data_IF_372022604545
#
_entry.id   IF_372022604545
#
_cell.length_a   1.000
_cell.length_b   1.000
_cell.length_c   1.000
_cell.angle_alpha   90.00
_cell.angle_beta   90.00
_cell.angle_gamma   90.00
#
_symmetry.space_group_name_H-M   'P 1'
#
loop_
_entity.id
_entity.type
_entity.pdbx_description
1 polymer ?
#
# COMPACT_ATOMS: atom_id res chain seq x y z
N UNK A 1 8.75 -20.66 11.42
CA UNK A 1 8.04 -19.63 9.89
C UNK A 1 9.18 -18.66 10.04
N UNK A 2 10.36 -19.52 9.14
CA UNK A 2 11.35 -17.92 9.22
C UNK A 2 10.87 -16.92 8.28
N UNK A 3 11.56 -15.89 8.84
CA UNK A 3 11.93 -14.15 7.92
C UNK A 3 12.16 -14.24 6.38
N UNK A 4 11.40 -15.47 6.04
CA UNK A 4 11.95 -15.35 4.32
C UNK A 4 11.04 -14.98 3.65
N UNK A 5 9.58 -14.82 3.91
CA UNK A 5 8.48 -14.91 3.22
C UNK A 5 7.72 -13.36 2.89
N UNK A 6 8.32 -11.64 3.50
CA UNK A 6 7.48 -11.35 3.36
C UNK A 6 7.91 -10.38 1.96
N UNK A 7 7.30 -10.35 1.72
CA UNK A 7 7.38 -9.11 0.37
C UNK A 7 7.56 -7.50 0.30
N UNK A 8 6.83 -7.22 1.84
CA UNK A 8 7.12 -5.71 1.83
C UNK A 8 7.55 -5.86 3.43
N UNK A 9 8.63 -4.95 3.69
CA UNK A 9 9.27 -5.11 4.91
C UNK A 9 8.89 -4.29 6.19
N UNK A 10 7.60 -4.46 6.09
CA UNK A 10 6.66 -3.05 7.12
C UNK A 10 7.54 -2.36 8.18
N UNK A 11 8.40 -3.36 8.92
CA UNK A 11 9.12 -2.85 9.96
C UNK A 11 9.93 -2.18 9.75
N UNK A 12 10.98 -2.11 8.76
CA UNK A 12 11.89 -1.79 8.43
C UNK A 12 11.11 0.27 8.03
N UNK A 13 10.10 -0.08 7.14
CA UNK A 13 9.40 1.23 6.66
C UNK A 13 9.26 2.10 7.86
N UNK A 14 8.25 1.21 8.99
CA UNK A 14 8.14 2.23 10.30
C UNK A 14 8.90 2.48 10.71
N UNK A 15 9.94 1.54 11.19
CA UNK A 15 11.67 2.06 11.40
C UNK A 15 12.17 3.28 11.37
N UNK A 16 12.17 3.90 9.82
CA UNK A 16 12.53 4.85 9.26
C UNK A 16 11.24 5.92 9.19
N UNK A 17 10.28 5.87 9.48
CA UNK A 17 9.14 7.25 9.51
C UNK A 17 10.09 8.28 10.12
N UNK A 18 9.55 9.33 9.19
CA UNK A 18 10.66 10.87 9.66
C UNK A 18 10.06 11.27 10.69
N UNK A 19 8.50 11.00 11.34
CA UNK A 19 7.64 11.92 12.06
C UNK A 19 6.76 10.76 12.73
N UNK A 20 5.69 11.50 13.84
CA UNK A 20 4.69 11.03 14.11
C UNK A 20 3.48 11.49 13.82
N UNK A 21 3.38 11.87 13.30
CA UNK A 21 2.42 12.81 11.40
C UNK A 21 2.45 11.88 10.16
N UNK A 22 3.28 10.81 10.67
CA UNK A 22 3.65 10.04 9.01
C UNK A 22 2.35 8.60 8.94
N UNK A 23 1.39 9.35 8.42
CA UNK A 23 0.27 8.18 8.24
C UNK A 23 0.52 6.88 7.37
N UNK A 24 0.80 7.55 5.98
CA UNK A 24 1.16 6.53 5.02
C UNK A 24 2.35 6.16 4.31
N UNK A 25 2.86 5.33 3.57
CA UNK A 25 4.27 4.62 2.97
C UNK A 25 3.57 4.84 1.34
N UNK A 26 4.12 5.32 0.63
CA UNK A 26 3.84 5.23 -1.09
C UNK A 26 5.31 4.00 -1.14
N UNK A 27 4.78 2.89 -1.56
CA UNK A 27 5.74 1.52 -2.29
C UNK A 27 6.20 2.27 -3.55
N UNK A 28 5.55 2.18 -4.21
CA UNK A 28 6.74 2.58 -5.44
C UNK A 28 7.50 3.69 -5.78
N UNK A 29 6.71 5.17 -5.09
CA UNK A 29 7.73 6.16 -5.07
C UNK A 29 8.68 6.24 -3.88
N UNK A 30 9.00 4.92 -3.00
CA UNK A 30 9.49 4.96 -1.77
C UNK A 30 9.47 6.07 -0.73
N UNK A 31 7.90 6.51 -0.54
CA UNK A 31 8.38 8.26 0.13
C UNK A 31 7.09 7.86 1.06
N UNK A 32 7.48 8.58 2.14
CA UNK A 32 6.46 8.84 3.46
C UNK A 32 5.32 9.82 3.22
N UNK A 33 3.91 9.41 3.50
CA UNK A 33 2.69 10.50 2.81
C UNK A 33 2.17 10.81 4.10
N UNK A 34 1.75 12.18 4.57
CA UNK A 34 1.03 12.69 5.67
C UNK A 34 -0.50 12.84 5.20
N UNK A 35 -1.48 13.03 5.77
CA UNK A 35 -2.44 14.17 5.57
C UNK A 35 -3.62 14.45 6.55
N UNK A 36 -3.32 16.11 6.14
CA UNK A 36 -4.27 17.00 7.00
C UNK A 36 -5.22 16.77 7.46
N UNK A 37 -6.01 17.31 8.76
CA UNK A 37 -7.46 17.17 8.36
C UNK A 37 -8.23 17.93 7.57
N UNK A 38 -7.96 18.65 6.51
CA UNK A 38 -8.41 18.68 4.98
C UNK A 38 -8.49 17.86 4.20
N UNK A 39 -7.62 16.65 4.21
CA UNK A 39 -7.55 15.87 3.34
C UNK A 39 -6.58 16.09 2.21
N UNK A 40 -5.73 17.34 2.72
CA UNK A 40 -4.62 17.42 1.85
C UNK A 40 -3.33 16.18 1.90
N UNK A 41 -2.84 15.84 0.78
CA UNK A 41 -1.58 14.67 0.57
C UNK A 41 -0.54 15.62 0.70
N UNK A 42 0.46 15.26 1.69
CA UNK A 42 1.85 15.58 2.37
C UNK A 42 2.45 14.85 1.74
N UNK A 43 4.30 15.20 1.13
CA UNK A 43 5.18 13.79 0.34
C UNK A 43 6.61 14.40 1.63
N UNK A 44 6.84 13.41 2.10
CA UNK A 44 8.10 14.09 2.87
C UNK A 44 9.45 14.24 1.69
N UNK A 45 9.78 15.22 1.85
CA UNK A 45 10.92 15.53 0.99
C UNK A 45 12.68 14.89 1.88
N UNK A 46 13.19 13.94 1.85
CA UNK A 46 14.28 13.81 2.44
C UNK A 46 15.87 14.24 2.21
N UNK A 47 15.79 15.58 0.81
CA UNK A 47 16.43 16.17 1.12
C UNK A 47 16.80 17.17 1.79
N UNK A 48 15.15 17.89 1.78
CA UNK A 48 15.00 18.79 2.84
C UNK A 48 15.13 19.52 3.74
N UNK A 49 14.22 17.47 4.47
CA UNK A 49 13.90 17.30 5.52
C UNK A 49 12.53 17.93 5.56
N UNK A 50 11.38 18.14 5.07
CA UNK A 50 10.13 19.23 5.09
C UNK A 50 9.22 18.03 4.43
N UNK A 51 7.98 18.59 4.85
CA UNK A 51 6.75 17.77 4.06
C UNK A 51 6.12 18.92 3.73
N UNK A 52 6.26 18.13 2.14
CA UNK A 52 5.57 19.32 0.76
C UNK A 52 4.53 19.15 0.01
N UNK A 53 3.21 19.75 0.00
CA UNK A 53 1.96 19.03 -0.60
C UNK A 53 2.18 18.84 -1.92
N UNK A 54 1.61 17.85 -1.98
CA UNK A 54 1.27 17.39 -3.12
C UNK A 54 0.03 17.74 -4.27
N UNK A 55 0.22 17.74 -5.18
CA UNK A 55 -0.95 17.92 -6.28
C UNK A 55 -2.72 16.69 -6.79
N UNK A 56 -1.68 15.91 -5.96
CA UNK A 56 -2.66 14.80 -6.26
C UNK A 56 -3.23 14.07 -4.61
N UNK A 57 -4.22 13.64 -4.89
CA UNK A 57 -5.31 13.47 -3.60
C UNK A 57 -4.72 11.89 -3.44
N UNK A 58 -4.65 11.42 -1.99
CA UNK A 58 -4.64 9.89 -1.85
C UNK A 58 -5.36 8.76 -2.44
N UNK A 59 -6.57 9.12 -2.81
CA UNK A 59 -7.58 7.74 -3.17
C UNK A 59 -6.87 7.87 -4.60
N UNK A 60 -6.48 8.73 -5.52
CA UNK A 60 -5.62 8.71 -7.02
C UNK A 60 -3.87 8.03 -6.53
N UNK A 61 -3.45 7.33 -5.58
CA UNK A 61 -2.71 7.02 -5.50
C UNK A 61 -2.94 5.49 -5.41
N UNK A 62 -1.97 4.29 -6.29
CA UNK A 62 -1.59 2.95 -5.79
C UNK A 62 -0.71 3.02 -5.06
N UNK A 63 -0.66 1.81 -4.35
CA UNK A 63 0.02 0.66 -3.92
C UNK A 63 0.28 1.17 -2.21
N UNK A 64 -0.35 2.26 -1.69
CA UNK A 64 -0.22 3.09 -0.45
C UNK A 64 -0.49 2.36 0.59
N UNK A 65 0.33 2.37 1.88
CA UNK A 65 0.25 1.86 3.27
C UNK A 65 -0.17 2.42 4.07
N UNK A 66 -1.25 2.39 4.38
CA UNK A 66 -2.23 2.98 5.71
C UNK A 66 -1.74 2.57 6.80
N UNK A 67 -0.87 3.30 7.79
CA UNK A 67 -0.36 2.82 9.37
C UNK A 67 -1.30 2.36 10.05
N UNK A 68 -2.64 3.37 10.27
CA UNK A 68 -3.55 3.01 10.93
C UNK A 68 -4.49 2.22 10.88
N UNK A 69 -5.02 1.85 9.50
CA UNK A 69 -5.35 1.03 9.01
C UNK A 69 -5.05 -0.75 9.36
N UNK A 70 -3.65 -0.56 9.08
CA UNK A 70 -2.38 -1.49 9.42
C UNK A 70 -3.01 -2.04 10.91
N UNK A 71 -2.89 -0.81 11.59
CA UNK A 71 -2.13 -1.25 13.09
C UNK A 71 -3.94 -1.82 13.76
N UNK A 72 -4.87 -1.41 13.41
CA UNK A 72 -6.57 -1.69 13.80
C UNK A 72 -6.94 -3.08 12.72
N UNK A 73 -6.31 -3.41 12.06
CA UNK A 73 -7.50 -4.38 11.17
C UNK A 73 -6.47 -5.69 10.47
N UNK A 74 -4.84 -5.32 10.53
CA UNK A 74 -3.69 -6.30 10.22
C UNK A 74 -3.63 -6.18 9.06
N UNK A 75 -4.65 -5.12 8.18
CA UNK A 75 -4.16 -5.37 6.57
C UNK A 75 -4.78 -4.05 6.24
N UNK A 76 -3.92 -3.85 4.83
CA UNK A 76 -4.39 -2.74 4.18
C UNK A 76 -4.85 -2.28 2.80
N UNK A 77 -5.67 -1.71 2.17
CA UNK A 77 -6.51 -2.01 0.91
C UNK A 77 -5.51 -0.85 0.18
N UNK A 78 -4.46 -1.44 -0.66
CA UNK A 78 -3.27 -1.15 -1.71
C UNK A 78 -3.99 -0.46 -3.20
N UNK A 79 -4.78 -1.73 -3.62
CA UNK A 79 -5.65 -0.34 -4.64
C UNK A 79 -6.09 -1.79 -5.46
N UNK A 80 -6.40 -1.43 -6.43
CA UNK A 80 -7.52 -2.70 -7.65
C UNK A 80 -6.49 -3.45 -8.59
N UNK A 81 -6.43 -4.59 -8.82
CA UNK A 81 -6.22 -5.53 -10.17
C UNK A 81 -6.90 -6.47 -10.09
N UNK A 82 -7.64 -6.65 -11.41
CA UNK A 82 -8.42 -7.70 -12.59
C UNK A 82 -8.09 -8.58 -11.98
N UNK A 83 -9.50 -9.14 -11.87
CA UNK A 83 -9.51 -10.56 -10.97
C UNK A 83 -9.45 -11.62 -12.30
N UNK A 84 -8.38 -12.57 -11.96
CA UNK A 84 -8.14 -13.73 -13.10
C UNK A 84 -8.55 -14.61 -13.12
N UNK A 85 -9.84 -14.46 -12.60
CA UNK A 85 -11.00 -15.83 -12.62
C UNK A 85 -12.49 -15.06 -13.32
N UNK A 86 -12.96 -13.88 -12.54
CA UNK A 86 -13.69 -13.17 -13.53
C UNK A 86 -13.63 -11.83 -14.24
N UNK A 87 -12.75 -11.40 -14.57
CA UNK A 87 -12.36 -10.33 -14.90
C UNK A 87 -12.76 -8.91 -14.01
N UNK A 88 -12.99 -9.21 -13.31
CA UNK A 88 -13.89 -7.79 -12.61
C UNK A 88 -12.48 -6.97 -12.46
N UNK A 89 -12.47 -5.29 -12.96
CA UNK A 89 -11.37 -4.61 -12.88
C UNK A 89 -11.95 -3.28 -11.56
N UNK A 90 -12.58 -3.75 -10.46
CA UNK A 90 -13.07 -2.95 -9.09
C UNK A 90 -12.77 -3.90 -8.23
N UNK A 91 -13.26 -4.53 -8.19
CA UNK A 91 -13.45 -5.63 -6.75
C UNK A 91 -12.91 -7.15 -6.88
N UNK A 92 -11.42 -6.24 -7.16
CA UNK A 92 -10.30 -7.35 -7.20
C UNK A 92 -9.23 -6.82 -6.23
N UNK A 93 -9.18 -6.87 -4.58
CA UNK A 93 -8.20 -5.56 -4.03
C UNK A 93 -6.93 -6.20 -3.91
N UNK A 94 -5.61 -5.65 -3.97
CA UNK A 94 -4.66 -5.35 -3.50
C UNK A 94 -4.47 -5.22 -2.19
N UNK A 95 -4.60 -6.62 -1.14
CA UNK A 95 -4.44 -6.27 0.19
C UNK A 95 -2.88 -6.80 0.89
N UNK A 96 -2.24 -5.79 1.83
CA UNK A 96 -1.31 -6.14 2.33
C UNK A 96 -1.48 -5.92 3.83
N UNK A 97 -0.65 -7.51 3.84
CA UNK A 97 -1.08 -7.62 5.90
C UNK A 97 0.31 -6.84 6.77
N UNK A 98 -0.02 -7.08 8.40
CA UNK A 98 0.83 -6.39 8.97
C UNK A 98 2.14 -6.91 8.95
N UNK A 99 2.39 -7.98 8.21
CA UNK A 99 3.64 -9.09 8.02
C UNK A 99 4.36 -8.89 7.12
N UNK A 100 3.97 -8.24 5.86
CA UNK A 100 4.53 -7.64 4.74
C UNK A 100 3.85 -9.10 3.56
N UNK A 101 2.54 -9.51 4.06
CA UNK A 101 2.53 -10.85 3.37
C UNK A 101 1.34 -9.76 2.36
N UNK A 102 1.19 -10.31 0.49
CA UNK A 102 0.56 -9.24 -0.12
C UNK A 102 -0.52 -10.56 -0.86
N UNK A 103 -1.72 -10.87 -0.62
CA UNK A 103 -2.59 -11.23 -1.45
C UNK A 103 -4.31 -10.02 -2.35
N UNK A 104 -3.48 -11.07 -3.18
CA UNK A 104 -4.95 -10.36 -4.08
C UNK A 104 -6.42 -11.00 -3.86
N UNK A 105 -7.39 -10.36 -3.21
CA UNK A 105 -8.17 -10.88 -3.28
C UNK A 105 -9.88 -10.19 -3.94
N UNK A 106 -10.83 -11.12 -4.69
CA UNK A 106 -11.60 -11.01 -5.17
C UNK A 106 -13.08 -10.85 -4.20
N UNK A 107 -14.41 -9.77 -4.24
CA UNK A 107 -15.10 -9.82 -3.39
C UNK A 107 -16.56 -10.27 -4.13
N UNK A 108 -15.92 -10.40 -5.50
CA UNK A 108 -17.07 -11.37 -6.19
C UNK A 108 -17.02 -11.88 -6.74
N UNK A 109 -15.91 -12.69 -7.06
CA UNK A 109 -16.49 -14.34 -6.88
C UNK A 109 -15.66 -15.15 -5.75
N UNK A 110 -14.89 -14.38 -4.72
CA UNK A 110 -14.40 -14.89 -3.59
C UNK A 110 -13.12 -15.67 -3.94
N UNK A 111 -12.20 -15.21 -5.13
CA UNK A 111 -11.01 -15.64 -4.97
C UNK A 111 -9.94 -14.86 -4.67
N UNK A 112 -9.26 -15.95 -3.55
CA UNK A 112 -8.11 -15.40 -2.81
C UNK A 112 -6.72 -15.30 -3.41
N UNK A 113 -5.55 -14.92 -3.71
CA UNK A 113 -4.41 -15.54 -4.39
C UNK A 113 -3.10 -14.89 -3.29
N UNK A 114 -2.69 -15.82 -2.81
CA UNK A 114 -1.07 -15.02 -2.44
C UNK A 114 -0.35 -14.53 -3.57
N UNK A 115 -0.12 -13.59 -3.25
CA UNK A 115 1.34 -12.90 -4.13
C UNK A 115 2.43 -13.29 -3.42
N UNK A 116 3.21 -14.07 -4.52
CA UNK A 116 5.08 -14.26 -4.22
C UNK A 116 6.12 -13.47 -4.66
N UNK A 117 6.75 -12.92 -4.00
CA UNK A 117 8.26 -12.05 -4.41
C UNK A 117 8.09 -12.10 -5.97
N UNK A 118 8.21 -13.37 -6.68
CA UNK A 118 8.34 -14.11 -8.23
C UNK A 118 7.50 -12.90 -8.86
N UNK A 119 6.42 -12.96 -8.63
CA UNK A 119 5.18 -11.95 -9.51
C UNK A 119 5.04 -10.98 -9.19
N UNK A 120 5.72 -10.24 -7.48
CA UNK A 120 5.32 -9.02 -7.22
C UNK A 120 5.48 -8.12 -8.70
N UNK A 121 6.03 -7.87 -9.14
CA UNK A 121 6.70 -7.06 -10.14
C UNK A 121 5.73 -6.60 -11.35
N UNK A 122 5.37 -8.07 -11.49
CA UNK A 122 4.21 -8.09 -12.24
C UNK A 122 2.80 -7.89 -12.03
N UNK A 123 2.29 -7.70 -10.48
CA UNK A 123 1.00 -6.81 -9.76
C UNK A 123 1.36 -5.82 -9.82
N UNK A 124 2.55 -5.27 -9.26
CA UNK A 124 2.75 -3.94 -8.75
C UNK A 124 2.51 -3.04 -10.22
N UNK A 125 2.74 -3.42 -11.12
CA UNK A 125 2.52 -2.64 -13.02
C UNK A 125 1.54 -2.64 -13.07
N UNK A 126 0.48 -3.87 -12.38
CA UNK A 126 -1.18 -3.70 -12.96
C UNK A 126 -1.74 -3.26 -11.96
N UNK A 127 -1.51 -2.42 -10.81
CA UNK A 127 -2.37 -2.01 -9.44
C UNK A 127 -2.85 -0.80 -10.09
N UNK A 128 -4.08 -0.31 -9.81
CA UNK A 128 -5.11 0.85 -10.20
C UNK A 128 -5.15 1.22 -8.82
N UNK A 129 -5.42 2.92 -8.55
CA UNK A 129 -6.02 3.44 -7.51
C UNK A 129 -7.05 3.48 -6.95
N UNK A 130 -7.78 3.82 -5.97
CA UNK A 130 -9.14 3.56 -5.02
C UNK A 130 -9.89 4.65 -5.88
#
# INVERSE_FOLDING_TARGET
>A
MSKLDAIINILQIRENAPSEVTTHYHLTRKCYLSLDGDGRLYMWCGVNNEWIETKTALHEEALVLNFALLDKTGFCFAGFHACSRCHTPTNSHVLIGRDGQVVMSCFDCGRSIDVWSEIWEGVKQGVQSY
#
